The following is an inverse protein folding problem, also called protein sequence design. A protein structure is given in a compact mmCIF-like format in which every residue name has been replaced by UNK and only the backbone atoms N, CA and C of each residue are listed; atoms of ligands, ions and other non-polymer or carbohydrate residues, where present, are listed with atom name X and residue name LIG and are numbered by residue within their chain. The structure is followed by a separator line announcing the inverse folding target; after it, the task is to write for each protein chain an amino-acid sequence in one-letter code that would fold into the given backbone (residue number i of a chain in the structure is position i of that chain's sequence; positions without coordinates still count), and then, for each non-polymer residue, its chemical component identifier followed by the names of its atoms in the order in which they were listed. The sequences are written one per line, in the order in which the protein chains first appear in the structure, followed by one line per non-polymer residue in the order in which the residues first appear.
data_IF_620138705967
#
_entry.id   IF_620138705967
#
_cell.length_a   1.000
_cell.length_b   1.000
_cell.length_c   1.000
_cell.angle_alpha   90.00
_cell.angle_beta   90.00
_cell.angle_gamma   90.00
#
_symmetry.space_group_name_H-M   'P 1'
#
loop_
_entity.id
_entity.type
_entity.pdbx_description
1 polymer ?
#
# COMPACT_ATOMS: atom_id res chain seq x y z
N UNK A 1 2.91 -11.26 -15.88
CA UNK A 1 3.14 -12.96 -17.08
C UNK A 1 2.61 -14.00 -15.70
N UNK A 2 1.70 -13.68 -14.90
CA UNK A 2 1.04 -15.29 -13.53
C UNK A 2 -0.70 -15.17 -14.17
N UNK A 3 -1.73 -15.21 -13.15
CA UNK A 3 -2.89 -15.20 -13.20
C UNK A 3 -3.65 -14.79 -11.69
N UNK A 4 -4.85 -14.65 -11.92
CA UNK A 4 -5.68 -13.91 -10.26
C UNK A 4 -5.44 -14.79 -9.57
N UNK A 5 -4.79 -15.89 -9.31
CA UNK A 5 -4.46 -16.80 -8.43
C UNK A 5 -5.98 -16.54 -7.15
N UNK A 6 -6.76 -17.79 -7.69
CA UNK A 6 -7.98 -18.03 -6.86
C UNK A 6 -7.97 -18.69 -5.71
N UNK A 7 -7.12 -19.34 -5.15
CA UNK A 7 -6.78 -19.50 -3.71
C UNK A 7 -6.17 -18.47 -2.75
N UNK A 8 -5.81 -17.09 -3.31
CA UNK A 8 -5.81 -16.06 -2.83
C UNK A 8 -7.08 -15.69 -1.97
N UNK A 9 -8.25 -15.71 -2.89
CA UNK A 9 -9.23 -15.06 -2.64
C UNK A 9 -10.61 -16.23 -1.89
N UNK A 10 -9.62 -17.55 -2.03
CA UNK A 10 -10.55 -18.80 -0.94
C UNK A 10 -9.56 -18.25 0.18
N UNK A 11 -8.62 -18.19 0.84
CA UNK A 11 -8.37 -17.47 1.86
C UNK A 11 -8.55 -16.19 2.64
N UNK A 12 -8.96 -15.21 1.68
CA UNK A 12 -9.49 -14.23 1.96
C UNK A 12 -11.00 -14.42 2.63
N UNK A 13 -11.90 -15.15 2.02
CA UNK A 13 -12.97 -15.18 2.76
C UNK A 13 -12.80 -16.32 3.55
N UNK A 14 -12.13 -17.25 3.92
CA UNK A 14 -12.26 -17.76 5.02
C UNK A 14 -11.82 -17.63 6.35
N UNK A 15 -10.48 -16.82 6.09
CA UNK A 15 -9.49 -16.07 6.91
C UNK A 15 -9.15 -14.64 7.32
N UNK A 16 -9.88 -14.05 6.30
CA UNK A 16 -9.13 -12.70 5.92
C UNK A 16 -7.81 -12.16 6.14
N UNK A 17 -7.12 -13.45 4.79
CA UNK A 17 -6.15 -12.79 4.74
C UNK A 17 -5.58 -13.48 3.41
N UNK A 18 -4.51 -12.03 3.14
CA UNK A 18 -4.52 -12.26 1.59
C UNK A 18 -2.94 -11.90 1.24
N UNK A 19 -2.58 -13.28 0.87
CA UNK A 19 -0.87 -13.45 0.41
C UNK A 19 -0.34 -12.99 -0.85
N UNK A 20 -1.61 -12.38 -1.69
CA UNK A 20 -1.03 -11.80 -2.86
C UNK A 20 -0.02 -10.63 -2.58
N UNK A 21 0.69 -11.19 -4.00
CA UNK A 21 2.46 -10.16 -3.72
C UNK A 21 2.18 -9.43 -4.66
N UNK A 22 2.08 -7.70 -4.27
CA UNK A 22 1.82 -6.48 -4.92
C UNK A 22 3.00 -5.52 -5.59
N UNK A 23 4.46 -6.45 -5.43
CA UNK A 23 5.22 -5.52 -5.90
C UNK A 23 5.41 -5.87 -7.58
N UNK A 24 5.20 -6.31 -8.21
CA UNK A 24 4.58 -6.01 -10.11
C UNK A 24 4.43 -5.08 -9.64
N UNK A 25 2.76 -4.31 -9.14
CA UNK A 25 2.13 -3.53 -9.34
C UNK A 25 3.02 -2.49 -9.00
N UNK A 26 3.57 -2.36 -8.16
CA UNK A 26 4.57 -1.29 -7.48
C UNK A 26 6.24 -0.83 -8.86
N UNK A 27 6.74 -1.98 -8.93
CA UNK A 27 7.47 -1.46 -10.39
C UNK A 27 6.77 -1.02 -11.86
N UNK A 28 5.81 -1.67 -11.86
CA UNK A 28 4.88 -0.67 -12.69
C UNK A 28 4.21 0.51 -12.97
N UNK A 29 4.48 0.40 -11.47
CA UNK A 29 3.70 2.03 -11.33
C UNK A 29 4.43 3.25 -11.36
N UNK A 30 5.83 2.89 -10.70
CA UNK A 30 7.26 3.72 -10.90
C UNK A 30 7.94 3.75 -12.17
N UNK A 31 7.65 3.13 -13.32
CA UNK A 31 7.74 2.85 -14.57
C UNK A 31 7.19 3.78 -15.25
N UNK A 32 6.02 3.62 -14.97
CA UNK A 32 4.39 4.26 -15.25
C UNK A 32 4.81 5.93 -15.19
N UNK A 33 5.11 6.24 -13.78
CA UNK A 33 5.58 7.81 -13.69
C UNK A 33 6.75 8.47 -14.43
N UNK A 34 7.53 7.37 -14.58
CA UNK A 34 9.22 7.78 -15.45
C UNK A 34 8.83 8.09 -16.77
N UNK A 35 7.88 7.31 -17.10
CA UNK A 35 7.35 7.17 -19.06
C UNK A 35 6.70 8.69 -18.97
N UNK A 36 6.13 8.86 -18.15
CA UNK A 36 5.03 10.18 -17.85
C UNK A 36 5.94 11.72 -17.65
N UNK A 37 6.60 11.67 -17.35
CA UNK A 37 7.45 12.56 -16.67
C UNK A 37 8.67 12.58 -17.98
N UNK A 38 9.24 11.95 -19.13
CA UNK A 38 9.81 11.59 -20.24
C UNK A 38 9.02 12.04 -21.18
N UNK A 39 7.56 11.46 -21.24
CA UNK A 39 7.16 11.98 -22.41
C UNK A 39 6.67 13.55 -22.25
N UNK A 40 5.88 13.74 -21.24
CA UNK A 40 5.27 15.04 -20.87
C UNK A 40 6.05 15.95 -20.15
N UNK A 41 7.27 15.84 -20.15
CA UNK A 41 8.50 16.95 -19.11
C UNK A 41 7.94 17.25 -18.13
N UNK A 42 7.26 16.31 -17.19
CA UNK A 42 6.34 16.35 -15.89
C UNK A 42 7.45 16.33 -14.36
N UNK A 43 8.18 17.16 -14.46
CA UNK A 43 9.57 16.74 -13.10
C UNK A 43 9.07 16.59 -11.73
N UNK A 44 7.61 16.47 -11.67
CA UNK A 44 6.49 15.80 -10.20
C UNK A 44 7.29 14.35 -10.31
N UNK A 45 6.26 13.95 -11.69
CA UNK A 45 6.03 12.73 -12.00
C UNK A 45 7.46 11.63 -11.81
N UNK A 46 8.53 12.36 -12.39
CA UNK A 46 10.04 11.91 -12.17
C UNK A 46 10.12 11.86 -10.62
N UNK A 47 9.90 12.79 -9.66
CA UNK A 47 10.54 12.94 -8.32
C UNK A 47 9.56 11.54 -7.70
N UNK A 48 7.50 11.53 -7.82
CA UNK A 48 7.09 10.02 -7.64
C UNK A 48 8.08 9.22 -7.71
N UNK A 49 8.33 9.00 -9.18
CA UNK A 49 9.23 7.57 -9.51
C UNK A 49 9.86 7.17 -8.66
N UNK A 50 11.29 8.35 -8.76
CA UNK A 50 12.08 7.97 -8.13
C UNK A 50 11.66 7.80 -6.75
N UNK A 51 11.13 8.09 -5.79
CA UNK A 51 10.87 8.37 -4.64
C UNK A 51 10.13 6.68 -4.46
N UNK A 52 9.60 5.94 -5.26
CA UNK A 52 8.72 5.08 -5.24
C UNK A 52 9.07 3.84 -5.22
N UNK A 53 10.62 3.69 -6.28
CA UNK A 53 11.66 2.88 -6.10
C UNK A 53 12.39 3.13 -5.09
N UNK A 54 12.96 4.06 -4.13
CA UNK A 54 13.52 3.68 -3.38
C UNK A 54 12.64 3.29 -2.22
N UNK A 55 11.23 3.37 -2.17
CA UNK A 55 9.97 3.17 -1.32
C UNK A 55 10.32 1.87 -1.07
N UNK A 56 10.09 1.17 -2.54
CA UNK A 56 10.01 -0.42 -3.10
C UNK A 56 11.36 -1.15 -2.37
N UNK A 57 11.99 -0.36 -2.59
CA UNK A 57 14.02 -0.85 -2.03
C UNK A 57 13.73 -1.28 -0.25
N UNK A 58 13.60 -0.42 -0.21
CA UNK A 58 12.78 -0.24 1.72
C UNK A 58 12.20 -1.39 2.09
N UNK A 59 10.97 -1.64 1.11
CA UNK A 59 9.97 -2.62 1.49
C UNK A 59 10.72 -4.27 1.63
N UNK A 60 11.50 -4.18 0.60
CA UNK A 60 12.39 -5.45 0.13
C UNK A 60 13.27 -5.81 1.41
N UNK A 61 14.28 -4.70 1.79
CA UNK A 61 14.99 -4.68 2.94
C UNK A 61 14.41 -4.96 4.11
N UNK A 62 12.92 -4.14 4.68
CA UNK A 62 12.45 -4.70 5.95
C UNK A 62 11.59 -5.83 5.84
N UNK A 63 11.56 -6.75 4.57
CA UNK A 63 10.81 -7.76 4.08
C UNK A 63 9.61 -7.68 5.38
N UNK A 64 9.13 -6.46 4.58
CA UNK A 64 7.51 -5.86 4.33
C UNK A 64 6.77 -6.77 3.15
N UNK A 65 6.79 -7.38 2.46
CA UNK A 65 6.05 -8.19 1.75
C UNK A 65 5.44 -9.31 2.76
N UNK A 66 4.52 -9.26 1.53
CA UNK A 66 3.04 -10.33 2.11
C UNK A 66 3.75 -11.46 2.80
N UNK A 67 3.56 -12.37 4.00
CA UNK A 67 4.26 -12.99 4.45
C UNK A 67 3.27 -14.85 4.26
N UNK A 68 2.89 -15.73 4.77
CA UNK A 68 2.19 -16.48 4.04
C UNK A 68 1.33 -17.65 5.44
N UNK A 69 1.22 -16.83 6.48
CA UNK A 69 0.73 -17.30 7.68
C UNK A 69 0.28 -16.16 8.50
N UNK A 70 -1.31 -16.49 8.98
CA UNK A 70 -1.90 -15.79 10.01
C UNK A 70 -1.26 -15.14 10.87
N UNK A 71 -1.71 -14.07 11.05
CA UNK A 71 -0.82 -13.54 12.36
C UNK A 71 0.64 -12.47 12.19
N UNK A 72 0.70 -12.43 10.29
CA UNK A 72 1.76 -11.91 9.72
C UNK A 72 1.39 -10.52 9.12
N UNK A 73 2.17 -10.23 8.81
CA UNK A 73 1.84 -9.21 7.42
C UNK A 73 0.98 -9.81 6.23
N UNK A 74 0.17 -8.93 6.12
CA UNK A 74 -0.27 -9.88 4.36
C UNK A 74 -0.46 -8.41 3.48
N UNK A 75 -1.57 -8.76 2.47
CA UNK A 75 -1.18 -7.67 1.49
C UNK A 75 -1.48 -6.18 1.71
N UNK A 76 -2.55 -5.98 2.69
CA UNK A 76 -2.85 -4.67 3.00
C UNK A 76 -1.73 -4.16 4.19
N UNK A 77 -1.00 -4.98 4.83
CA UNK A 77 0.34 -4.80 5.31
C UNK A 77 1.87 -3.94 4.99
N UNK A 78 1.25 -4.99 3.39
CA UNK A 78 2.54 -4.62 2.39
C UNK A 78 2.38 -2.91 2.18
N UNK A 79 1.23 -2.52 1.33
CA UNK A 79 0.39 -1.57 1.20
C UNK A 79 0.35 -0.63 1.72
N UNK A 80 0.49 -0.73 3.32
CA UNK A 80 0.91 0.40 4.49
C UNK A 80 1.81 0.80 4.52
N UNK A 81 3.28 -0.40 4.42
CA UNK A 81 4.48 -0.33 4.64
C UNK A 81 5.04 1.03 3.17
N UNK A 82 4.70 0.33 1.88
CA UNK A 82 4.87 1.33 0.89
C UNK A 82 4.69 2.43 1.01
N UNK A 83 3.16 2.90 1.60
CA UNK A 83 2.58 4.48 1.51
C UNK A 83 3.26 4.81 2.45
N UNK A 84 3.96 4.76 3.85
CA UNK A 84 4.33 4.52 5.02
C UNK A 84 6.40 5.27 4.16
N UNK A 85 6.87 4.24 3.76
CA UNK A 85 7.60 4.48 2.91
C UNK A 85 8.41 5.66 2.03
N UNK A 86 7.23 5.45 1.15
CA UNK A 86 7.03 6.50 -0.03
C UNK A 86 6.67 8.24 0.31
N UNK A 87 5.81 8.15 1.64
CA UNK A 87 5.40 9.29 1.99
C UNK A 87 7.26 10.21 3.05
N UNK A 88 7.53 8.99 3.04
CA UNK A 88 8.89 9.85 3.98
C UNK A 88 10.23 10.14 2.94
N UNK A 89 10.12 8.94 1.47
CA UNK A 89 10.73 9.56 0.08
C UNK A 89 10.57 10.79 0.12
N UNK A 90 9.01 10.85 -0.38
CA UNK A 90 8.51 12.02 -0.49
C UNK A 90 9.02 13.58 0.34
N UNK A 91 8.65 13.49 1.28
CA UNK A 91 8.89 14.55 2.62
C UNK A 91 10.53 14.70 2.71
N UNK A 92 11.42 13.56 2.65
CA UNK A 92 12.64 14.14 2.75
C UNK A 92 13.53 14.37 1.70
N UNK A 93 13.12 14.01 0.58
CA UNK A 93 13.83 14.55 -0.87
C UNK A 93 13.71 16.30 -0.97
N UNK A 94 15.00 16.72 -2.25
CA UNK A 94 15.07 17.76 -2.41
C UNK A 94 14.70 18.40 -3.81
N UNK A 95 14.24 17.56 -4.75
CA UNK A 95 14.14 17.91 -5.90
C UNK A 95 12.70 18.81 -6.20
N UNK A 96 12.11 18.64 -5.33
CA UNK A 96 10.36 19.41 -5.17
C UNK A 96 9.72 19.57 -4.04
N UNK A 97 10.39 20.79 -3.68
CA UNK A 97 10.21 21.32 -1.94
C UNK A 97 8.55 21.79 -1.80
N UNK A 98 7.70 21.44 -3.09
CA UNK A 98 6.08 21.50 -2.21
C UNK A 98 5.74 19.66 -2.46
N UNK A 99 6.35 18.97 -3.29
CA UNK A 99 5.84 17.65 -2.93
C UNK A 99 6.39 17.26 -1.38
N UNK A 100 7.60 17.55 -0.91
CA UNK A 100 8.18 17.81 0.33
C UNK A 100 7.30 18.19 1.37
N UNK A 101 6.69 19.56 1.21
CA UNK A 101 5.66 20.16 2.13
C UNK A 101 4.26 19.35 2.01
N UNK A 102 4.50 19.61 0.78
CA UNK A 102 2.87 18.57 1.06
C UNK A 102 2.81 16.96 1.63
N UNK A 103 3.93 15.79 1.44
CA UNK A 103 4.23 14.77 2.04
C UNK A 103 4.20 15.03 3.36
N UNK A 104 4.95 15.96 4.22
CA UNK A 104 5.58 16.20 5.39
C UNK A 104 4.61 15.72 6.70
N UNK A 105 3.47 16.15 6.57
CA UNK A 105 2.18 16.07 7.41
C UNK A 105 1.86 14.47 7.42
N UNK A 106 1.98 13.76 6.57
CA UNK A 106 1.67 12.45 5.99
C UNK A 106 2.70 11.43 6.90
N UNK A 107 3.78 12.06 6.38
CA UNK A 107 4.92 11.26 6.76
C UNK A 107 4.95 11.12 8.13
N UNK A 108 4.88 12.06 8.26
CA UNK A 108 4.77 12.16 10.16
C UNK A 108 3.46 11.78 11.04
N UNK A 109 2.41 11.61 10.23
CA UNK A 109 1.28 10.74 11.10
C UNK A 109 1.40 9.09 10.88
N UNK A 110 1.67 8.89 9.27
CA UNK A 110 1.73 7.41 9.47
C UNK A 110 3.31 7.05 9.93
N UNK A 111 4.01 7.71 10.34
CA UNK A 111 5.33 6.88 11.22
C UNK A 111 4.83 6.82 12.98
N UNK A 112 4.23 8.30 12.98
CA UNK A 112 3.59 7.96 14.46
C UNK A 112 2.68 7.24 14.76
N UNK A 113 1.74 6.76 13.65
CA UNK A 113 0.80 5.76 14.06
C UNK A 113 1.03 3.80 13.46
N UNK A 114 2.33 3.61 13.46
CA UNK A 114 2.59 2.51 12.63
C UNK A 114 2.17 1.23 12.96
N UNK A 115 2.56 1.75 14.99
CA UNK A 115 2.31 0.51 15.92
C UNK A 115 0.69 0.33 15.43
N UNK A 116 -0.06 1.53 15.58
CA UNK A 116 -1.63 1.35 16.03
C UNK A 116 -2.35 0.62 14.22
N UNK A 117 -1.33 1.11 13.18
CA UNK A 117 -2.24 0.77 11.90
C UNK A 117 -1.85 -0.84 11.43
N UNK A 118 -0.78 -1.40 11.62
CA UNK A 118 0.01 -2.50 11.47
C UNK A 118 -1.04 -3.59 12.82
N UNK A 119 -1.22 -3.11 14.38
CA UNK A 119 -2.14 -4.06 14.80
C UNK A 119 -3.91 -3.97 14.30
N UNK A 120 -4.24 -3.05 13.71
CA UNK A 120 -5.55 -2.63 13.21
C UNK A 120 -5.58 -3.63 11.68
N UNK A 121 -4.40 -3.63 11.06
CA UNK A 121 -4.74 -4.58 10.15
C UNK A 121 -4.50 -6.07 10.40
N UNK A 122 -3.92 -6.03 11.46
CA UNK A 122 -3.43 -7.97 11.97
C UNK A 122 -4.46 -8.15 12.54
N UNK A 123 -5.25 -7.19 12.87
CA UNK A 123 -6.38 -7.69 14.12
C UNK A 123 -7.99 -8.39 13.39
N UNK A 124 -7.98 -8.21 11.74
CA UNK A 124 -9.12 -8.79 11.29
C UNK A 124 -8.68 -9.97 10.81
N UNK A 125 -7.77 -10.10 11.12
CA UNK A 125 -7.36 -12.15 10.57
C UNK A 125 -7.83 -12.82 11.18
N UNK A 126 -8.05 -14.59 10.74
CA UNK A 126 -8.39 -15.53 11.21
C UNK A 126 -9.97 -15.49 11.36
N UNK A 127 -10.83 -14.50 10.98
CA UNK A 127 -12.23 -14.35 10.63
C UNK A 127 -12.34 -14.63 9.24
N UNK A 128 -14.07 -15.31 9.45
CA UNK A 128 -14.35 -14.88 7.77
C UNK A 128 -14.50 -13.72 7.38
N UNK A 129 -14.54 -13.13 5.81
CA UNK A 129 -14.47 -12.11 4.87
C UNK A 129 -15.87 -12.22 4.73
N UNK A 130 -17.08 -11.69 4.26
CA UNK A 130 -18.03 -11.33 3.52
C UNK A 130 -17.73 -10.42 2.28
N UNK A 131 -17.39 -10.64 1.07
CA UNK A 131 -17.30 -9.98 0.23
C UNK A 131 -18.32 -9.69 -0.75
N UNK A 132 -19.48 -10.44 -0.47
CA UNK A 132 -20.79 -9.76 -1.59
C UNK A 132 -21.15 -10.61 -2.48
N UNK A 133 -19.66 -11.74 -2.95
CA UNK A 133 -19.91 -12.26 -4.44
C UNK A 133 -18.47 -12.71 -4.47
N UNK A 134 -17.83 -13.26 -5.43
CA UNK A 134 -17.10 -13.62 -6.11
C UNK A 134 -16.51 -13.01 -7.45
N UNK A 135 -17.08 -13.17 -8.55
CA UNK A 135 -16.49 -12.80 -9.78
C UNK A 135 -17.59 -11.53 -9.87
N UNK A 136 -18.09 -10.31 -9.23
CA UNK A 136 -18.59 -9.32 -8.81
C UNK A 136 -18.95 -9.87 -7.35
N UNK A 137 -18.06 -9.02 -6.32
CA UNK A 137 -18.48 -8.66 -5.54
C UNK A 137 -19.41 -7.68 -5.25
N UNK A 138 -19.86 -7.28 -4.02
CA UNK A 138 -20.14 -5.68 -3.33
C UNK A 138 -19.18 -4.80 -3.03
N UNK A 139 -19.39 -3.79 -3.63
CA UNK A 139 -18.06 -2.71 -3.60
C UNK A 139 -17.37 -2.51 -2.11
N UNK A 140 -19.12 -1.87 -1.18
CA UNK A 140 -18.89 -1.63 -0.55
C UNK A 140 -18.62 -2.85 0.64
N UNK A 141 -18.80 -3.93 0.63
CA UNK A 141 -18.09 -4.99 1.74
C UNK A 141 -16.72 -5.29 0.92
N UNK A 142 -16.48 -5.56 -0.06
CA UNK A 142 -15.06 -5.47 -0.62
C UNK A 142 -14.16 -4.29 -0.41
N UNK A 143 -14.75 -3.20 -0.24
CA UNK A 143 -13.77 -2.20 0.39
C UNK A 143 -13.31 -2.08 1.47
N UNK A 144 -14.62 -2.42 2.54
CA UNK A 144 -14.73 -2.41 4.10
C UNK A 144 -13.32 -3.86 4.65
N UNK A 145 -13.32 -4.59 3.87
CA UNK A 145 -12.42 -5.75 4.00
C UNK A 145 -11.16 -5.26 3.48
N UNK A 146 -11.15 -4.69 2.76
CA UNK A 146 -9.72 -4.35 1.85
C UNK A 146 -8.88 -2.87 2.63
N UNK A 147 -9.91 -2.16 3.15
CA UNK A 147 -9.45 -1.17 3.87
C UNK A 147 -9.86 -1.33 5.54
N UNK A 148 -9.66 -2.08 6.29
CA UNK A 148 -10.40 -2.03 7.77
C UNK A 148 -9.83 -1.47 8.60
N UNK A 149 -8.39 -0.69 8.13
CA UNK A 149 -7.45 0.66 9.25
C UNK A 149 -8.40 1.94 9.19
N UNK A 150 -9.08 2.00 10.23
CA UNK A 150 -9.39 3.27 10.34
C UNK A 150 -8.74 4.75 10.34
N UNK A 151 -7.79 4.48 11.03
CA UNK A 151 -6.69 5.50 11.49
C UNK A 151 -5.70 5.78 10.16
N UNK A 152 -5.70 4.56 9.49
CA UNK A 152 -4.90 4.46 7.82
C UNK A 152 -5.53 5.22 6.94
N UNK A 153 -6.89 4.96 7.02
CA UNK A 153 -7.75 5.96 6.14
C UNK A 153 -8.09 7.52 6.36
N UNK A 154 -8.00 7.36 7.36
CA UNK A 154 -8.50 8.48 8.31
C UNK A 154 -7.05 9.62 7.96
N UNK A 155 -5.48 8.87 7.97
CA UNK A 155 -4.30 9.76 7.66
C UNK A 155 -4.15 10.10 6.24
N UNK A 156 -4.89 9.16 5.34
CA UNK A 156 -4.82 9.27 3.62
C UNK A 156 -5.59 10.60 3.38
N UNK A 157 -6.47 10.17 3.99
CA UNK A 157 -7.78 11.73 4.15
C UNK A 157 -6.94 13.24 3.84
N UNK A 158 -5.67 13.18 4.68
CA UNK A 158 -5.51 14.33 4.97
C UNK A 158 -4.67 14.58 3.51
N UNK A 159 -4.31 13.98 2.48
CA UNK A 159 -3.86 13.77 1.61
C UNK A 159 -4.89 14.44 0.25
N UNK A 160 -4.64 16.02 0.40
CA UNK A 160 -6.18 16.52 -0.33
C UNK A 160 -5.70 17.91 -1.21
#
# INVERSE_FOLDING_TARGET
AGGSAPKHVQQLVKENYLRWDSLGEFFALAASFEHYAQVNGNAKAQVLADTLDRATGTLLNENKSPARRLGSIDNRGSHFYLALYWAQELAGQTDDAELASAFSALAEVLTAREEAIAAELLAVQGSPADIGGYYRPDDALAAAVMRPSATFNAALETLG
#
